data_IF_692838661376
#
_entry.id   IF_692838661376
#
_cell.length_a   1.000
_cell.length_b   1.000
_cell.length_c   1.000
_cell.angle_alpha   90.00
_cell.angle_beta   90.00
_cell.angle_gamma   90.00
#
_symmetry.space_group_name_H-M   'P 1'
#
loop_
_entity.id
_entity.type
_entity.pdbx_description
1 polymer ?
#
# COMPACT_ATOMS: atom_id res chain seq x y z
N UNK A 1 0.21 26.73 6.46
CA UNK A 1 1.16 26.72 5.31
C UNK A 1 0.64 24.56 4.35
N UNK A 2 -0.06 24.49 3.76
CA UNK A 2 -0.18 23.56 3.29
C UNK A 2 1.07 22.69 1.96
N UNK A 3 1.16 21.50 2.28
CA UNK A 3 2.58 20.38 1.75
C UNK A 3 2.81 21.62 0.23
N UNK A 4 1.17 21.05 -0.37
CA UNK A 4 1.64 21.41 -1.93
C UNK A 4 1.79 23.31 -2.06
N UNK A 5 1.83 23.75 -1.36
CA UNK A 5 1.89 25.51 -1.20
C UNK A 5 3.42 25.42 -0.93
N UNK A 6 3.44 24.79 0.45
CA UNK A 6 5.45 24.49 0.95
C UNK A 6 6.12 24.16 -0.37
N UNK A 7 5.57 22.87 -1.38
CA UNK A 7 6.41 22.67 -1.92
C UNK A 7 7.09 23.99 -3.19
N UNK A 8 6.06 24.56 -3.62
CA UNK A 8 6.25 26.03 -4.52
C UNK A 8 6.92 26.53 -3.80
N UNK A 9 6.88 26.92 -2.11
CA UNK A 9 7.62 28.25 -1.54
C UNK A 9 8.96 27.78 -1.55
N UNK A 10 9.54 26.49 -1.32
CA UNK A 10 10.68 26.04 -1.19
C UNK A 10 11.18 25.66 -2.38
N UNK A 11 11.15 26.09 -3.81
CA UNK A 11 11.77 25.53 -4.66
C UNK A 11 13.12 25.96 -5.10
N UNK A 12 13.56 25.11 -5.28
CA UNK A 12 15.42 25.22 -5.38
C UNK A 12 15.89 24.72 -4.26
N UNK A 13 15.33 23.85 -2.96
CA UNK A 13 15.88 23.83 -2.17
C UNK A 13 15.23 21.96 -1.96
N UNK A 14 16.48 21.66 -2.79
CA UNK A 14 16.39 20.21 -3.03
C UNK A 14 15.85 19.22 -2.18
N UNK A 15 17.04 19.32 -1.10
CA UNK A 15 16.57 18.44 0.37
C UNK A 15 15.40 18.94 0.75
N UNK A 16 14.55 19.85 0.75
CA UNK A 16 13.09 20.08 1.33
C UNK A 16 12.40 19.29 0.21
N UNK A 17 12.01 20.04 -1.13
CA UNK A 17 11.46 19.86 -2.20
C UNK A 17 11.58 18.62 -2.35
N UNK A 18 12.16 17.62 -1.95
CA UNK A 18 12.22 16.02 -2.48
C UNK A 18 11.17 15.26 -1.63
N UNK A 19 11.06 15.87 -0.19
CA UNK A 19 10.29 15.09 1.05
C UNK A 19 9.25 15.62 0.50
N UNK A 20 8.83 17.08 -0.14
CA UNK A 20 7.52 17.37 -0.04
C UNK A 20 6.45 16.70 -1.27
N UNK A 21 7.68 17.11 -2.30
CA UNK A 21 6.92 15.89 -3.30
C UNK A 21 6.47 14.56 -2.64
N UNK A 22 7.26 13.99 -2.25
CA UNK A 22 6.85 12.80 -1.70
C UNK A 22 5.07 12.54 -1.00
N UNK A 23 5.24 13.44 -0.23
CA UNK A 23 4.16 13.81 0.74
C UNK A 23 2.98 13.72 -0.75
N UNK A 24 3.11 14.95 -1.18
CA UNK A 24 1.89 15.55 -2.34
C UNK A 24 1.76 13.76 -3.28
N UNK A 25 2.56 12.95 -3.87
CA UNK A 25 2.63 11.82 -4.40
C UNK A 25 1.59 10.83 -3.60
N UNK A 26 1.60 10.73 -2.38
CA UNK A 26 1.81 9.53 -1.45
C UNK A 26 0.05 10.49 -1.26
N UNK A 27 -0.63 11.38 -1.58
CA UNK A 27 -1.73 12.24 -1.69
C UNK A 27 -2.07 13.19 -0.56
N UNK A 28 -1.05 13.89 0.41
CA UNK A 28 -1.13 14.33 1.61
C UNK A 28 -0.88 16.10 1.44
N UNK A 29 -0.91 16.30 0.05
CA UNK A 29 -0.75 18.04 -0.28
C UNK A 29 -1.36 18.64 0.26
N UNK A 30 -2.75 18.57 0.69
CA UNK A 30 -3.32 19.10 1.38
C UNK A 30 -3.48 19.22 3.24
N UNK A 31 -2.26 18.74 3.67
CA UNK A 31 -2.12 18.80 4.70
C UNK A 31 -1.21 19.75 5.08
N UNK A 32 -1.26 20.30 6.59
CA UNK A 32 -0.84 21.62 6.65
C UNK A 32 0.57 21.15 7.55
N UNK A 33 1.81 21.70 7.26
CA UNK A 33 2.97 21.50 8.05
C UNK A 33 2.95 21.88 9.53
N UNK A 34 3.09 21.27 10.74
CA UNK A 34 3.00 21.18 11.75
C UNK A 34 1.64 20.82 12.19
N UNK A 35 0.32 20.80 11.13
CA UNK A 35 -0.92 19.81 11.74
C UNK A 35 -0.56 18.63 12.84
N UNK A 36 -1.14 18.72 14.12
CA UNK A 36 -0.96 17.81 15.04
C UNK A 36 -0.90 15.99 14.78
N UNK A 37 -0.42 15.76 15.07
CA UNK A 37 -0.65 14.23 14.78
C UNK A 37 -1.62 13.69 15.19
N UNK A 38 -2.29 13.81 16.42
CA UNK A 38 -3.61 13.62 16.61
C UNK A 38 -4.44 13.65 16.23
N UNK A 39 -4.52 14.96 15.20
CA UNK A 39 -5.73 14.84 14.70
C UNK A 39 -5.51 14.28 12.98
N UNK A 40 -4.90 13.24 12.93
CA UNK A 40 -4.82 12.39 11.33
C UNK A 40 -5.41 11.42 11.20
N UNK A 41 -6.57 11.06 10.71
CA UNK A 41 -6.98 9.85 10.09
C UNK A 41 -5.86 8.58 10.15
N UNK A 42 -5.95 7.16 10.43
CA UNK A 42 -5.37 6.25 10.45
C UNK A 42 -4.81 6.36 8.87
N UNK A 43 -5.71 6.06 8.24
CA UNK A 43 -5.04 6.70 6.75
C UNK A 43 -3.77 7.56 6.30
N UNK A 44 -3.81 8.77 6.79
CA UNK A 44 -3.19 9.77 6.63
C UNK A 44 -1.89 9.21 7.35
N UNK A 45 -2.49 8.95 8.83
CA UNK A 45 -0.77 8.83 9.85
C UNK A 45 -0.43 7.42 9.01
N UNK A 46 -0.45 7.02 8.49
CA UNK A 46 0.10 5.39 6.98
C UNK A 46 0.67 6.18 6.38
N UNK A 47 -0.09 6.68 5.52
CA UNK A 47 0.94 7.51 4.36
C UNK A 47 2.01 8.20 4.82
N UNK A 48 2.24 9.04 5.90
CA UNK A 48 3.01 9.64 5.91
C UNK A 48 4.12 8.75 6.58
N UNK A 49 3.89 7.33 7.23
CA UNK A 49 4.70 6.29 7.55
C UNK A 49 5.48 5.64 6.24
N UNK A 50 4.72 5.38 5.06
CA UNK A 50 5.33 5.23 3.98
C UNK A 50 5.91 6.20 3.31
N UNK A 51 5.25 7.46 3.05
CA UNK A 51 6.08 8.69 2.85
C UNK A 51 7.43 8.47 3.14
N UNK A 52 7.84 8.36 4.44
CA UNK A 52 8.62 8.30 5.02
C UNK A 52 10.04 6.94 4.34
N UNK A 53 9.41 5.95 4.18
CA UNK A 53 10.14 5.19 3.53
C UNK A 53 10.66 5.52 1.90
N UNK A 54 9.42 5.65 1.48
CA UNK A 54 10.07 6.61 0.13
C UNK A 54 11.27 6.71 -0.03
N UNK A 55 11.36 8.29 1.13
CA UNK A 55 12.45 8.96 1.07
C UNK A 55 13.96 8.18 1.13
N UNK A 56 14.10 7.37 2.25
CA UNK A 56 14.97 6.54 1.73
C UNK A 56 16.05 6.13 0.70
N UNK A 57 17.38 6.23 0.99
CA UNK A 57 18.04 6.18 -0.19
C UNK A 57 18.07 4.91 -0.76
N UNK A 58 18.54 5.03 -2.22
CA UNK A 58 18.58 3.64 -3.17
C UNK A 58 19.11 2.90 -2.75
N UNK A 59 19.24 1.21 -2.62
CA UNK A 59 19.99 0.20 -1.70
C UNK A 59 20.10 -0.62 -1.09
N UNK A 60 18.81 -0.36 -0.30
CA UNK A 60 18.29 -1.22 0.85
C UNK A 60 17.38 -2.07 0.46
N UNK A 61 17.62 -3.52 0.20
CA UNK A 61 16.67 -4.01 0.10
C UNK A 61 15.75 -4.41 1.41
N UNK A 62 14.33 -4.16 1.32
CA UNK A 62 13.30 -3.91 2.83
C UNK A 62 12.52 -4.88 2.20
N UNK A 63 12.36 -5.53 3.24
CA UNK A 63 11.02 -6.60 3.71
C UNK A 63 9.68 -5.11 4.12
N UNK A 64 9.01 -4.49 3.30
CA UNK A 64 7.59 -3.77 4.05
C UNK A 64 6.51 -5.13 4.41
N UNK A 65 6.38 -5.38 5.77
CA UNK A 65 4.80 -6.14 5.89
C UNK A 65 3.70 -5.71 6.58
N UNK A 66 2.85 -5.18 6.12
CA UNK A 66 1.32 -4.92 6.34
C UNK A 66 0.28 -5.92 7.00
N UNK A 67 -0.26 -5.24 8.01
CA UNK A 67 -1.41 -6.31 8.41
C UNK A 67 -2.87 -5.47 7.86
N UNK A 68 -4.19 -5.95 6.94
CA UNK A 68 -5.16 -5.49 6.38
C UNK A 68 -4.66 -3.52 6.74
N UNK A 69 -3.65 -3.12 5.29
CA UNK A 69 -3.58 -1.71 5.17
C UNK A 69 -4.95 -1.06 4.70
N UNK A 70 -5.92 -1.36 4.21
CA UNK A 70 -7.08 -0.90 3.91
C UNK A 70 -8.01 -0.67 4.55
N UNK A 71 -7.85 -1.52 5.58
CA UNK A 71 -9.22 -1.22 6.77
C UNK A 71 -9.61 0.23 7.21
N UNK A 72 -10.72 0.54 7.19
CA UNK A 72 -11.40 1.88 7.15
C UNK A 72 -11.02 2.99 5.86
N UNK A 73 -10.42 2.46 4.86
CA UNK A 73 -9.77 3.48 3.94
C UNK A 73 -10.97 3.38 3.05
N UNK A 74 -11.29 4.52 1.74
CA UNK A 74 -12.24 5.12 0.82
C UNK A 74 -11.28 4.21 -0.46
N UNK A 75 -11.91 3.61 -1.39
CA UNK A 75 -11.55 3.59 -2.50
C UNK A 75 -10.80 3.95 -3.28
N UNK A 76 -10.79 5.85 -3.25
CA UNK A 76 -9.79 6.58 -3.50
C UNK A 76 -8.59 6.64 -2.73
N UNK A 77 -8.26 6.32 -1.77
CA UNK A 77 -7.07 6.21 -0.50
C UNK A 77 -6.39 4.98 -0.42
N UNK A 78 -7.48 3.79 -1.21
CA UNK A 78 -6.94 2.49 -1.65
C UNK A 78 -5.67 2.41 -2.51
N UNK A 79 -5.98 3.05 -3.68
CA UNK A 79 -5.82 3.82 -5.15
C UNK A 79 -4.02 4.36 -4.78
N UNK A 80 -4.90 5.07 -3.98
CA UNK A 80 -3.12 6.15 -3.25
C UNK A 80 -2.31 5.41 -2.70
N UNK A 81 -2.76 4.35 -1.98
CA UNK A 81 -1.94 3.96 -1.28
C UNK A 81 -1.02 2.21 -1.92
N UNK A 82 -1.72 1.83 -3.08
CA UNK A 82 -1.45 0.92 -4.37
C UNK A 82 -0.28 1.34 -5.06
N UNK A 83 -0.87 2.89 -5.28
CA UNK A 83 0.69 3.70 -6.17
C UNK A 83 1.72 4.26 -5.25
N UNK A 84 1.72 3.95 -3.81
CA UNK A 84 2.86 4.02 -3.17
C UNK A 84 3.55 3.08 -2.66
N UNK A 85 2.48 2.43 -2.55
CA UNK A 85 3.41 0.05 -2.65
C UNK A 85 3.93 0.19 -4.06
N UNK A 86 3.71 0.08 -4.62
CA UNK A 86 4.26 0.33 -6.21
C UNK A 86 5.56 0.81 -6.02
N UNK A 87 5.66 2.11 -5.95
CA UNK A 87 6.57 2.98 -6.09
C UNK A 87 8.02 1.92 -5.01
N UNK A 88 7.48 1.36 -3.96
CA UNK A 88 8.30 0.68 -3.03
C UNK A 88 8.95 -0.31 -3.51
N UNK A 89 8.15 -0.98 -4.03
CA UNK A 89 8.95 -2.53 -5.21
C UNK A 89 9.77 -2.04 -6.55
N UNK A 90 9.05 -1.28 -7.02
CA UNK A 90 10.07 0.07 -8.12
C UNK A 90 11.42 0.09 -8.19
N UNK A 91 11.52 0.52 -6.47
CA UNK A 91 13.08 1.23 -6.13
C UNK A 91 13.68 -0.39 -5.61
N UNK A 92 13.44 -1.81 -5.81
CA UNK A 92 13.93 -2.75 -5.46
C UNK A 92 13.37 -3.36 -4.03
N UNK A 93 12.46 -3.34 -3.79
CA UNK A 93 11.99 -3.19 -2.14
C UNK A 93 10.76 -4.87 -2.12
N UNK A 94 10.81 -5.48 -1.17
CA UNK A 94 9.15 -6.35 -1.65
C UNK A 94 8.52 -6.26 -0.64
N UNK A 95 7.16 -6.19 -1.01
CA UNK A 95 6.08 -5.51 -0.13
C UNK A 95 5.13 -6.73 0.22
N UNK A 96 4.70 -7.50 1.26
CA UNK A 96 3.93 -8.37 1.67
C UNK A 96 2.77 -7.63 2.59
N UNK A 97 1.60 -8.22 1.79
CA UNK A 97 0.04 -7.23 2.67
C UNK A 97 -0.50 -8.76 3.10
N UNK A 98 -1.08 -8.39 4.13
CA UNK A 98 -2.10 -9.46 4.47
C UNK A 98 -3.35 -8.74 4.18
N UNK A 99 -4.47 -8.89 3.40
CA UNK A 99 -5.59 -8.42 2.59
C UNK A 99 -6.46 -9.13 2.74
N UNK A 100 -7.88 -8.80 2.61
CA UNK A 100 -9.39 -8.77 2.10
C UNK A 100 -9.58 -8.54 1.07
N UNK A 101 -9.02 -7.45 0.88
CA UNK A 101 -10.00 -6.36 -0.46
C UNK A 101 -9.40 -7.06 -1.78
N UNK A 102 -10.43 -7.17 -2.42
CA UNK A 102 -10.48 -7.58 -3.94
C UNK A 102 -9.71 -6.82 -4.67
N UNK A 103 -9.98 -5.32 -4.38
CA UNK A 103 -8.72 -3.86 -5.28
C UNK A 103 -7.87 -4.22 -5.16
N UNK A 104 -7.24 -4.57 -3.98
CA UNK A 104 -5.70 -4.95 -3.63
C UNK A 104 -5.40 -6.06 -4.27
N UNK A 105 -5.78 -7.43 -3.41
CA UNK A 105 -5.42 -8.73 -4.00
C UNK A 105 -5.18 -8.43 -5.54
N UNK A 106 -6.18 -8.63 -6.62
CA UNK A 106 -5.79 -8.25 -8.17
C UNK A 106 -4.59 -7.52 -8.52
N UNK A 107 -4.47 -6.70 -7.81
CA UNK A 107 -3.19 -5.75 -8.08
C UNK A 107 -1.74 -6.01 -7.77
N UNK A 108 -1.86 -7.34 -7.02
CA UNK A 108 -1.18 -8.05 -6.78
C UNK A 108 0.18 -8.79 -7.72
N UNK A 109 1.41 -8.74 -7.52
CA UNK A 109 2.13 -9.62 -8.52
C UNK A 109 2.09 -11.20 -8.39
N UNK A 110 1.60 -11.18 -7.13
CA UNK A 110 1.97 -12.87 -6.55
C UNK A 110 0.95 -13.04 -4.96
N UNK A 111 0.38 -14.01 -4.99
CA UNK A 111 -0.65 -14.27 -4.17
C UNK A 111 -0.25 -15.86 -3.16
N UNK A 112 -0.53 -15.97 -1.93
CA UNK A 112 -0.02 -16.92 -1.50
C UNK A 112 -1.94 -17.10 -0.76
N UNK A 113 -2.97 -17.77 -0.76
CA UNK A 113 -4.42 -18.60 -0.36
C UNK A 113 -4.10 -19.03 0.70
N UNK A 114 -4.63 -19.02 1.80
CA UNK A 114 -4.62 -19.70 3.08
C UNK A 114 -5.77 -20.09 2.98
N UNK A 115 -5.94 -21.34 3.54
CA UNK A 115 -6.91 -21.92 4.07
C UNK A 115 -7.50 -23.81 3.99
N UNK A 116 -8.39 -23.94 3.56
CA UNK A 116 -9.59 -23.30 3.12
C UNK A 116 -10.79 -23.01 3.60
N UNK A 117 -10.39 -23.33 5.20
CA UNK A 117 -11.34 -22.78 6.17
C UNK A 117 -10.42 -21.96 7.26
N UNK A 118 -11.20 -21.26 8.20
CA UNK A 118 -10.31 -21.28 9.52
C UNK A 118 -10.06 -22.04 10.29
N UNK A 119 -9.19 -21.53 11.66
CA UNK A 119 -9.21 -22.77 13.00
C UNK A 119 -8.46 -23.91 11.87
N UNK A 120 -9.42 -25.10 13.30
CA UNK A 120 -8.70 -26.45 12.37
C UNK A 120 -8.97 -26.86 11.19
N UNK A 121 -9.53 -26.35 10.35
CA UNK A 121 -9.90 -26.32 8.99
C UNK A 121 -9.02 -25.93 8.02
N UNK A 122 -8.03 -24.64 8.59
CA UNK A 122 -6.96 -24.37 7.87
C UNK A 122 -5.42 -24.54 8.40
N UNK A 123 -5.07 -23.41 7.73
CA UNK A 123 -3.43 -23.51 8.25
C UNK A 123 -2.41 -24.34 6.78
N UNK A 124 -3.32 -23.96 5.68
CA UNK A 124 -2.45 -25.01 4.34
C UNK A 124 -2.82 -23.66 3.48
N UNK A 125 -1.63 -23.74 2.80
CA UNK A 125 -1.51 -23.23 0.98
C UNK A 125 -2.32 -23.92 -0.09
N UNK A 126 -3.74 -23.32 -0.10
CA UNK A 126 -4.59 -23.54 -0.88
C UNK A 126 -4.23 -23.37 -2.48
N UNK A 127 -3.66 -21.91 -2.55
CA UNK A 127 -3.26 -21.90 -4.52
C UNK A 127 -2.38 -20.71 -4.00
N UNK A 128 -1.22 -20.78 -4.93
CA UNK A 128 -0.16 -19.70 -5.23
C UNK A 128 0.11 -19.16 -6.67
N UNK A 129 0.53 -17.99 -6.60
CA UNK A 129 0.59 -17.74 -8.19
C UNK A 129 0.48 -16.06 -8.22
N UNK A 130 0.02 -15.90 -9.29
CA UNK A 130 -0.33 -14.56 -10.03
C UNK A 130 -1.88 -14.37 -10.07
N UNK A 131 -2.78 -13.08 -9.72
CA UNK A 131 -3.90 -13.11 -9.87
C UNK A 131 -5.42 -14.40 -10.39
N UNK A 132 -4.71 -14.31 -11.54
CA UNK A 132 -5.06 -15.21 -12.82
C UNK A 132 -5.35 -16.04 -12.70
N UNK A 133 -3.61 -17.24 -12.21
CA UNK A 133 -4.24 -18.14 -11.33
C UNK A 133 -4.79 -19.22 -10.39
N UNK A 134 -4.51 -17.94 -9.25
CA UNK A 134 -5.44 -17.91 -8.13
C UNK A 134 -7.05 -18.34 -8.49
N UNK A 135 -7.13 -17.46 -9.43
CA UNK A 135 -8.83 -17.34 -9.58
C UNK A 135 -9.06 -18.37 -10.49
N UNK A 136 -8.24 -19.12 -11.25
CA UNK A 136 -8.60 -20.51 -11.80
C UNK A 136 -8.24 -21.59 -10.56
N UNK A 137 -8.35 -21.48 -9.84
CA UNK A 137 -7.97 -22.65 -8.90
C UNK A 137 -9.31 -22.73 -8.31
N UNK A 138 -10.28 -23.51 -8.45
CA UNK A 138 -11.57 -24.36 -7.72
C UNK A 138 -11.63 -24.64 -6.32
N UNK A 139 -10.11 -24.86 -5.69
CA UNK A 139 -9.99 -25.19 -4.15
C UNK A 139 -9.97 -23.79 -3.40
N UNK A 140 -9.30 -22.35 -4.06
CA UNK A 140 -9.31 -21.06 -3.68
C UNK A 140 -10.68 -20.78 -3.18
N UNK A 141 -11.00 -20.49 -1.81
CA UNK A 141 -11.99 -19.57 -1.48
C UNK A 141 -12.02 -17.86 -1.95
N UNK A 142 -10.79 -17.77 -2.31
CA UNK A 142 -9.95 -16.64 -2.61
C UNK A 142 -10.32 -16.13 -4.12
N UNK A 143 -9.78 -17.16 -4.61
CA UNK A 143 -9.97 -17.53 -6.44
C UNK A 143 -11.48 -17.24 -6.65
N UNK A 144 -12.27 -17.77 -5.86
CA UNK A 144 -13.87 -17.63 -6.38
C UNK A 144 -14.61 -16.12 -6.33
N UNK A 145 -13.67 -15.29 -5.75
CA UNK A 145 -14.28 -14.13 -5.91
C UNK A 145 -13.01 -13.18 -6.51
N UNK A 146 -11.78 -13.54 -6.46
CA UNK A 146 -10.96 -12.40 -7.34
C UNK A 146 -11.89 -12.47 -9.03
N UNK A 147 -12.39 -13.78 -9.64
CA UNK A 147 -12.74 -13.99 -10.80
C UNK A 147 -13.36 -12.99 -11.40
N UNK A 148 -14.41 -11.95 -10.18
CA UNK A 148 -15.37 -11.25 -10.70
C UNK A 148 -14.56 -9.55 -10.88
N UNK A 149 -13.29 -9.48 -10.63
CA UNK A 149 -12.32 -8.32 -10.64
C UNK A 149 -11.61 -8.55 -11.57
N UNK A 150 -10.94 -9.24 -11.99
CA UNK A 150 -10.11 -9.37 -13.11
C UNK A 150 -10.61 -9.51 -14.66
#
# INVERSE_FOLDING_TARGET
MEISEAGKFFDGLYLITDRLKVLEEVGLGYLEIGQSATTLSGGEAQRIKLARELTCPLGKKTLYIMDEPTVGLHYYDIELLLKVLNKLVEKGNSVLLIEHNMHVIKSADYIIDLGPEGGEGGGRVVAVGAPEDVAKNPKSPTGKYLKKYL
#
